data_IF_800385642146
#
_entry.id   IF_800385642146
#
_cell.length_a   1.000
_cell.length_b   1.000
_cell.length_c   1.000
_cell.angle_alpha   90.00
_cell.angle_beta   90.00
_cell.angle_gamma   90.00
#
_symmetry.space_group_name_H-M   'P 1'
#
loop_
_entity.id
_entity.type
_entity.pdbx_description
1 polymer ?
#
# COMPACT_ATOMS: atom_id res chain seq x y z
N UNK A 1 -8.19 -0.09 -17.45
CA UNK A 1 -8.55 -1.43 -16.59
C UNK A 1 -9.27 -0.74 -15.55
N UNK A 2 -10.54 -1.66 -15.71
CA UNK A 2 -11.56 -1.28 -15.19
C UNK A 2 -11.59 -2.55 -13.49
N UNK A 3 -11.10 -1.51 -12.24
CA UNK A 3 -11.16 -2.21 -11.14
C UNK A 3 -12.69 -2.07 -10.98
N UNK A 4 -13.36 -3.24 -10.94
CA UNK A 4 -14.52 -4.02 -10.66
C UNK A 4 -14.36 -4.48 -9.02
N UNK A 5 -14.98 -3.55 -8.37
CA UNK A 5 -15.41 -4.47 -7.11
C UNK A 5 -16.67 -4.59 -6.49
N UNK A 6 -16.54 -6.18 -6.29
CA UNK A 6 -17.88 -6.84 -5.72
C UNK A 6 -17.82 -6.64 -4.11
N UNK A 7 -19.33 -6.37 -3.64
CA UNK A 7 -19.59 -6.40 -2.34
C UNK A 7 -19.88 -7.89 -2.33
N UNK A 8 -19.69 -8.40 -0.82
CA UNK A 8 -20.24 -9.75 0.26
C UNK A 8 -20.42 -9.50 0.92
N UNK A 9 -21.73 -9.82 1.50
CA UNK A 9 -22.49 -9.71 2.33
C UNK A 9 -23.09 -11.35 2.60
N UNK A 10 -22.47 -11.91 3.86
CA UNK A 10 -23.16 -13.06 4.39
C UNK A 10 -24.12 -12.78 5.05
N UNK A 11 -25.85 -14.00 5.03
CA UNK A 11 -26.96 -13.41 5.93
C UNK A 11 -27.27 -14.62 6.43
N UNK A 12 -28.09 -14.80 7.67
CA UNK A 12 -28.93 -16.16 8.11
C UNK A 12 -30.57 -15.22 8.24
N UNK A 13 -30.87 -15.98 7.25
CA UNK A 13 -32.02 -15.44 7.06
C UNK A 13 -32.34 -13.84 6.58
N UNK A 14 -32.59 -12.62 7.48
CA UNK A 14 -32.61 -11.35 7.55
C UNK A 14 -31.40 -10.74 8.38
N UNK A 15 -30.63 -11.60 9.09
CA UNK A 15 -29.62 -11.13 9.92
C UNK A 15 -28.54 -11.05 8.70
N UNK A 16 -27.41 -9.69 9.25
CA UNK A 16 -26.07 -9.76 8.35
C UNK A 16 -25.51 -10.67 9.59
N UNK A 17 -24.14 -11.30 8.88
CA UNK A 17 -23.23 -11.95 10.01
C UNK A 17 -21.65 -11.21 9.79
N UNK A 18 -21.73 -10.41 8.05
CA UNK A 18 -20.26 -9.98 7.78
C UNK A 18 -20.76 -9.56 6.54
N UNK A 19 -19.43 -9.04 6.39
CA UNK A 19 -19.34 -8.66 4.94
C UNK A 19 -17.83 -8.59 4.56
N UNK A 20 -17.14 -8.60 3.49
CA UNK A 20 -15.59 -8.55 2.28
C UNK A 20 -16.53 -7.53 0.97
N UNK A 21 -15.15 -7.46 0.57
CA UNK A 21 -14.96 -7.15 -0.56
C UNK A 21 -13.94 -7.80 -1.31
N UNK A 22 -13.83 -8.21 -2.74
CA UNK A 22 -13.12 -8.20 -3.11
C UNK A 22 -13.03 -7.51 -4.87
N UNK A 23 -11.41 -6.83 -5.37
CA UNK A 23 -11.52 -6.09 -6.12
C UNK A 23 -10.92 -7.07 -7.31
N UNK A 24 -10.80 -6.59 -8.38
CA UNK A 24 -10.43 -7.12 -9.77
C UNK A 24 -9.01 -6.91 -10.48
N UNK A 25 -8.78 -7.27 -10.90
CA UNK A 25 -6.88 -6.40 -12.14
C UNK A 25 -7.63 -7.36 -13.06
N UNK A 26 -7.14 -7.16 -14.25
CA UNK A 26 -7.12 -7.52 -15.68
C UNK A 26 -5.53 -8.11 -16.17
N UNK A 27 -4.89 -7.37 -15.61
CA UNK A 27 -3.80 -7.10 -16.27
C UNK A 27 -2.96 -7.02 -15.37
N UNK A 28 -2.10 -7.79 -14.83
CA UNK A 28 -1.70 -9.20 -14.72
C UNK A 28 -3.22 -9.33 -14.09
N UNK A 29 -4.29 -10.69 -14.27
CA UNK A 29 -4.99 -11.49 -13.90
C UNK A 29 -5.09 -11.79 -12.62
N UNK A 30 -5.62 -10.88 -11.82
CA UNK A 30 -5.75 -11.15 -9.92
C UNK A 30 -6.59 -10.51 -9.29
N UNK A 31 -6.79 -11.11 -8.01
CA UNK A 31 -7.95 -10.50 -7.47
C UNK A 31 -7.45 -10.21 -6.37
N UNK A 32 -7.98 -9.43 -5.07
CA UNK A 32 -7.45 -9.23 -3.96
C UNK A 32 -8.48 -8.97 -2.94
N UNK A 33 -8.87 -9.83 -1.64
CA UNK A 33 -9.74 -9.38 -0.69
C UNK A 33 -9.43 -8.47 0.45
N UNK A 34 -10.44 -7.52 0.64
CA UNK A 34 -9.96 -6.25 1.78
C UNK A 34 -11.69 -6.42 2.54
N UNK A 35 -11.42 -5.57 3.29
CA UNK A 35 -12.68 -5.59 4.14
C UNK A 35 -13.41 -6.74 4.99
N UNK A 36 -12.70 -7.72 5.22
CA UNK A 36 -13.61 -9.17 5.66
C UNK A 36 -13.50 -8.99 6.99
N UNK A 37 -15.01 -8.88 7.43
CA UNK A 37 -15.63 -8.47 8.51
C UNK A 37 -16.64 -9.90 9.17
N UNK A 38 -16.67 -9.87 10.24
CA UNK A 38 -17.79 -10.94 11.05
C UNK A 38 -17.92 -10.32 12.29
N UNK A 39 -19.61 -9.91 12.27
CA UNK A 39 -20.10 -9.51 13.90
C UNK A 39 -19.33 -10.17 14.88
N UNK A 40 -18.81 -9.85 15.83
CA UNK A 40 -17.73 -10.12 17.24
C UNK A 40 -19.52 -11.55 17.42
N UNK A 41 -20.53 -11.02 17.90
CA UNK A 41 -21.22 -12.00 18.10
C UNK A 41 -21.86 -13.13 17.21
N UNK A 42 -21.44 -13.17 15.96
CA UNK A 42 -21.65 -14.02 15.23
C UNK A 42 -20.15 -14.92 14.52
N UNK A 43 -19.12 -14.47 15.44
CA UNK A 43 -17.77 -15.32 15.21
C UNK A 43 -17.94 -16.91 15.74
N UNK A 44 -16.90 -17.65 15.05
CA UNK A 44 -16.51 -18.86 15.34
C UNK A 44 -18.05 -20.00 14.62
N UNK A 45 -18.90 -19.59 13.57
CA UNK A 45 -19.52 -20.16 13.07
C UNK A 45 -19.46 -20.39 11.85
N UNK A 46 -18.31 -20.28 11.26
CA UNK A 46 -17.88 -20.72 10.14
C UNK A 46 -18.64 -19.36 9.14
N UNK A 47 -19.22 -18.33 9.20
CA UNK A 47 -19.23 -17.46 8.30
C UNK A 47 -18.11 -16.55 7.65
N UNK A 48 -17.27 -16.40 8.22
CA UNK A 48 -16.00 -16.17 7.45
C UNK A 48 -15.16 -17.07 6.64
N UNK A 49 -15.07 -18.27 7.10
CA UNK A 49 -14.98 -19.36 5.94
C UNK A 49 -15.64 -19.27 4.93
N UNK A 50 -16.93 -19.56 4.73
CA UNK A 50 -17.74 -19.36 3.50
C UNK A 50 -17.88 -17.94 2.68
N UNK A 51 -17.86 -17.11 2.93
CA UNK A 51 -16.91 -15.83 2.89
C UNK A 51 -16.02 -15.79 1.93
N UNK A 52 -14.70 -16.69 2.02
CA UNK A 52 -13.78 -16.33 1.67
C UNK A 52 -13.30 -17.57 0.71
N UNK A 53 -14.41 -18.49 0.97
CA UNK A 53 -14.21 -19.99 -0.16
C UNK A 53 -15.28 -19.38 -1.66
N UNK A 54 -16.48 -18.66 -0.88
CA UNK A 54 -16.67 -17.76 -2.40
C UNK A 54 -15.95 -16.64 -2.79
N UNK A 55 -15.59 -15.70 -2.12
CA UNK A 55 -14.59 -14.85 -3.07
C UNK A 55 -13.37 -15.59 -3.66
N UNK A 56 -13.08 -17.06 -3.41
CA UNK A 56 -11.80 -17.74 -4.02
C UNK A 56 -12.82 -18.48 -4.89
N UNK A 57 -13.66 -18.82 -4.78
CA UNK A 57 -14.56 -19.54 -6.37
C UNK A 57 -14.81 -18.32 -7.43
N UNK A 58 -15.34 -17.42 -7.44
CA UNK A 58 -15.75 -16.06 -7.77
C UNK A 58 -14.40 -15.40 -8.47
N UNK A 59 -13.03 -15.43 -7.77
CA UNK A 59 -12.09 -15.49 -8.49
C UNK A 59 -11.26 -16.47 -9.29
N UNK A 60 -11.76 -17.94 -9.45
CA UNK A 60 -11.99 -18.60 -10.11
C UNK A 60 -12.23 -18.13 -11.50
N UNK A 61 -13.95 -18.04 -11.55
CA UNK A 61 -14.61 -18.17 -12.33
C UNK A 61 -14.31 -16.39 -13.16
N UNK A 62 -13.69 -16.11 -12.71
CA UNK A 62 -12.99 -14.87 -13.48
C UNK A 62 -11.95 -14.66 -14.66
N UNK A 63 -11.25 -16.10 -14.14
CA UNK A 63 -9.96 -16.19 -14.82
C UNK A 63 -8.71 -15.49 -14.02
N UNK A 64 -8.56 -15.77 -12.45
CA UNK A 64 -7.99 -15.04 -11.81
C UNK A 64 -6.62 -15.81 -11.35
N UNK A 65 -5.06 -15.51 -11.85
CA UNK A 65 -4.26 -16.39 -11.62
C UNK A 65 -4.05 -16.59 -10.23
N UNK A 66 -4.27 -15.86 -9.37
CA UNK A 66 -4.05 -15.61 -7.97
C UNK A 66 -5.48 -14.62 -7.01
N UNK A 67 -5.20 -15.20 -5.97
CA UNK A 67 -5.99 -13.81 -5.12
C UNK A 67 -4.98 -13.62 -3.82
N UNK A 68 -4.44 -12.07 -4.14
CA UNK A 68 -3.94 -11.20 -2.42
C UNK A 68 -5.07 -10.77 -1.40
N UNK A 69 -4.89 -10.94 -0.02
CA UNK A 69 -4.75 -10.12 0.82
C UNK A 69 -4.17 -9.72 1.68
N UNK A 70 -4.29 -8.79 2.94
CA UNK A 70 -3.56 -8.75 3.96
C UNK A 70 -4.40 -8.35 5.33
N UNK A 71 -3.26 -8.96 5.91
CA UNK A 71 -3.89 -9.81 7.38
C UNK A 71 -3.26 -8.73 8.36
N UNK A 72 -3.60 -8.23 9.24
CA UNK A 72 -2.88 -7.53 10.22
C UNK A 72 -1.94 -8.39 10.87
N UNK A 73 -0.98 -8.53 11.54
CA UNK A 73 0.53 -9.48 11.72
C UNK A 73 -0.29 -9.88 13.21
N UNK A 74 -1.46 -9.27 14.04
CA UNK A 74 -1.52 -9.75 15.37
C UNK A 74 -3.31 -10.74 15.27
N UNK A 75 -3.67 -10.49 14.31
CA UNK A 75 -4.72 -10.93 14.04
C UNK A 75 -4.62 -12.85 13.74
N UNK A 76 -4.59 -13.60 14.31
CA UNK A 76 -3.80 -14.61 15.25
C UNK A 76 -5.23 -15.44 14.16
N UNK A 77 -6.80 -15.14 14.82
CA UNK A 77 -7.91 -15.53 14.11
C UNK A 77 -8.25 -15.76 12.79
N UNK A 78 -7.76 -14.71 12.21
CA UNK A 78 -7.73 -14.46 10.49
C UNK A 78 -6.71 -15.08 9.61
N UNK A 79 -5.58 -14.91 9.87
CA UNK A 79 -4.20 -15.54 9.80
C UNK A 79 -4.40 -16.83 9.50
N UNK A 80 -4.86 -17.64 10.85
CA UNK A 80 -5.36 -19.16 10.56
C UNK A 80 -6.20 -19.67 9.35
N UNK A 81 -7.90 -18.67 9.62
CA UNK A 81 -7.88 -18.79 8.60
C UNK A 81 -7.79 -19.01 7.08
N UNK A 82 -6.84 -18.47 7.03
CA UNK A 82 -6.31 -17.82 5.14
C UNK A 82 -5.23 -18.72 5.53
N UNK A 83 -4.25 -19.28 5.87
CA UNK A 83 -3.51 -20.46 5.73
C UNK A 83 -3.91 -21.83 6.07
N UNK A 84 -4.92 -21.86 6.28
CA UNK A 84 -6.06 -23.16 6.29
C UNK A 84 -7.07 -23.24 5.17
N UNK A 85 -7.03 -22.22 4.52
CA UNK A 85 -7.87 -21.80 2.99
C UNK A 85 -6.56 -21.96 2.00
N UNK A 86 -5.46 -22.16 2.49
CA UNK A 86 -3.98 -22.39 1.16
C UNK A 86 -3.52 -21.34 1.18
N UNK A 87 -3.60 -19.88 1.27
CA UNK A 87 -2.91 -18.80 1.33
C UNK A 87 -1.45 -18.93 2.00
N UNK A 88 -0.39 -18.37 0.94
CA UNK A 88 1.00 -18.19 2.21
C UNK A 88 1.60 -16.61 2.26
N UNK A 89 2.06 -16.59 3.20
CA UNK A 89 2.67 -15.36 3.04
C UNK A 89 3.71 -14.75 2.44
N UNK A 90 3.65 -13.61 1.61
CA UNK A 90 4.46 -13.06 0.81
C UNK A 90 5.41 -12.28 1.32
N UNK A 91 5.16 -11.09 2.30
CA UNK A 91 5.80 -10.33 2.84
C UNK A 91 5.33 -9.67 3.74
N UNK A 92 6.07 -8.39 4.66
CA UNK A 92 5.68 -7.73 5.86
C UNK A 92 5.39 -6.70 5.20
N UNK A 93 4.03 -5.54 5.48
CA UNK A 93 4.28 -4.43 5.19
C UNK A 93 4.06 -3.82 6.42
N UNK A 94 4.18 -1.98 6.42
CA UNK A 94 4.27 -0.99 7.29
C UNK A 94 3.15 -0.28 6.77
N UNK A 95 2.69 0.66 7.82
CA UNK A 95 2.01 1.52 7.87
C UNK A 95 2.76 2.25 8.61
N UNK A 96 3.19 3.31 8.07
CA UNK A 96 4.17 4.79 8.59
C UNK A 96 3.16 5.82 8.54
N UNK A 97 3.43 6.60 9.78
CA UNK A 97 3.06 7.65 9.84
C UNK A 97 3.82 8.90 10.04
N UNK A 98 3.62 10.16 9.81
CA UNK A 98 4.57 11.00 10.54
C UNK A 98 3.35 12.39 10.52
N UNK A 99 3.16 12.86 11.41
CA UNK A 99 2.53 14.38 12.03
C UNK A 99 3.26 15.62 11.44
N UNK A 100 2.36 16.21 10.89
CA UNK A 100 2.75 17.66 10.83
C UNK A 100 4.28 18.33 11.55
N UNK A 101 4.61 19.30 10.21
CA UNK A 101 5.84 19.67 11.23
C UNK A 101 6.75 19.78 9.96
N UNK A 102 7.52 21.17 9.93
CA UNK A 102 8.31 21.15 8.99
C UNK A 102 9.56 20.18 9.39
N UNK A 103 10.64 19.38 8.57
CA UNK A 103 11.48 18.63 9.16
C UNK A 103 12.68 19.29 9.89
N UNK A 104 13.09 18.42 11.20
CA UNK A 104 14.20 18.79 12.21
C UNK A 104 14.93 19.75 11.38
N UNK A 105 15.42 20.40 12.24
CA UNK A 105 16.78 21.52 11.29
C UNK A 105 18.48 20.72 11.45
N UNK A 106 18.17 19.20 12.95
CA UNK A 106 19.03 18.62 12.64
C UNK A 106 19.85 17.49 11.68
N UNK A 107 18.39 16.79 10.95
CA UNK A 107 18.97 16.71 9.64
C UNK A 107 19.55 16.51 8.81
N UNK A 108 20.86 15.68 8.95
CA UNK A 108 22.07 16.15 7.97
C UNK A 108 20.94 15.60 6.01
N UNK A 109 20.95 16.61 5.43
CA UNK A 109 20.64 16.20 4.28
C UNK A 109 22.03 17.36 3.58
N UNK A 110 22.55 17.01 2.53
CA UNK A 110 23.41 17.80 1.59
C UNK A 110 22.68 18.54 0.89
N UNK A 111 23.43 19.83 -0.24
CA UNK A 111 22.75 20.39 -0.62
C UNK A 111 22.23 19.91 -1.86
N UNK A 112 20.57 19.78 -2.35
CA UNK A 112 20.08 19.28 -3.51
C UNK A 112 19.23 20.26 -4.17
N UNK A 113 18.77 19.88 -5.36
CA UNK A 113 18.09 20.61 -6.23
C UNK A 113 16.38 19.77 -6.07
N UNK A 114 15.62 20.48 -6.02
CA UNK A 114 14.09 19.95 -6.15
C UNK A 114 12.99 20.40 -7.08
N UNK A 115 12.51 19.79 -7.76
CA UNK A 115 11.67 19.83 -8.79
C UNK A 115 10.15 19.09 -8.38
N UNK A 116 8.92 19.73 -8.61
CA UNK A 116 7.53 19.29 -7.76
C UNK A 116 6.72 18.97 -9.45
N UNK A 117 5.87 18.03 -9.44
CA UNK A 117 4.92 17.89 -10.83
C UNK A 117 3.97 17.33 -10.34
N UNK A 118 3.18 17.90 -11.09
CA UNK A 118 1.56 17.34 -11.22
C UNK A 118 1.53 15.97 -11.66
N UNK A 119 0.10 15.68 -11.79
CA UNK A 119 -0.25 13.94 -12.03
C UNK A 119 0.01 13.33 -13.27
N UNK A 120 0.36 14.39 -14.30
CA UNK A 120 0.67 13.71 -15.59
C UNK A 120 2.24 12.80 -15.34
N UNK A 121 3.21 13.77 -14.98
CA UNK A 121 4.44 13.44 -14.70
C UNK A 121 4.37 12.50 -13.47
N UNK A 122 3.46 12.79 -12.41
CA UNK A 122 3.55 11.68 -11.83
C UNK A 122 3.22 9.99 -12.09
N UNK A 123 2.80 10.44 -12.80
CA UNK A 123 2.14 8.59 -13.72
C UNK A 123 3.50 8.38 -14.81
N UNK A 124 3.77 9.08 -15.16
CA UNK A 124 5.54 8.86 -15.95
C UNK A 124 6.30 8.14 -15.10
N UNK A 125 6.36 8.66 -13.97
CA UNK A 125 7.29 7.83 -12.72
C UNK A 125 7.01 6.78 -12.36
N UNK A 126 5.81 6.55 -12.00
CA UNK A 126 5.19 5.76 -11.66
C UNK A 126 5.13 4.31 -12.84
N UNK A 127 4.75 4.47 -13.84
CA UNK A 127 5.32 3.59 -15.26
C UNK A 127 7.05 2.68 -15.44
N UNK A 128 7.97 3.86 -15.10
CA UNK A 128 9.08 3.52 -14.78
C UNK A 128 9.49 2.67 -13.12
N UNK A 129 8.30 2.38 -12.40
CA UNK A 129 8.88 2.38 -11.16
C UNK A 129 9.34 0.50 -10.97
N UNK A 130 10.78 0.64 -10.57
CA UNK A 130 11.19 -1.19 -10.78
C UNK A 130 10.69 -1.59 -9.78
N UNK A 131 9.99 -1.05 -8.87
CA UNK A 131 9.56 -2.09 -7.16
C UNK A 131 8.62 -2.75 -7.62
N UNK A 132 8.14 -3.93 -6.79
CA UNK A 132 7.12 -4.58 -6.95
C UNK A 132 6.06 -4.32 -6.13
N UNK A 133 4.79 -3.61 -6.57
CA UNK A 133 4.00 -2.89 -5.48
C UNK A 133 2.99 -3.81 -4.47
N UNK A 134 2.31 -3.18 -3.67
CA UNK A 134 1.11 -3.94 -2.91
C UNK A 134 -0.05 -3.76 -3.73
N UNK A 135 -0.96 -4.64 -3.51
CA UNK A 135 -2.30 -4.00 -4.94
C UNK A 135 -2.50 -2.28 -4.59
N UNK A 136 -2.51 -2.05 -3.36
CA UNK A 136 -2.67 -0.91 -3.00
C UNK A 136 -2.34 0.24 -3.63
N UNK A 137 -1.04 -0.17 -4.02
CA UNK A 137 0.27 0.81 -4.96
C UNK A 137 0.65 0.58 -6.20
N UNK A 138 0.01 -0.45 -6.79
CA UNK A 138 -0.03 -0.39 -8.12
C UNK A 138 -0.66 0.81 -8.95
N UNK A 139 -0.23 0.65 -9.91
CA UNK A 139 -0.20 2.20 -10.85
C UNK A 139 -1.75 2.69 -11.30
N UNK A 140 -2.45 1.71 -11.53
CA UNK A 140 -4.16 1.83 -11.94
C UNK A 140 -4.37 2.02 -10.35
N UNK A 141 -4.14 1.54 -9.41
CA UNK A 141 -4.96 1.92 -8.00
C UNK A 141 -4.37 3.44 -7.62
N UNK A 142 -3.53 3.82 -7.95
CA UNK A 142 -2.80 5.00 -7.46
C UNK A 142 -3.55 6.13 -8.53
N UNK A 143 -3.83 5.94 -9.97
CA UNK A 143 -4.20 6.84 -10.99
C UNK A 143 -5.72 6.64 -10.25
N UNK A 144 -6.68 5.55 -9.92
CA UNK A 144 -8.03 5.44 -9.53
C UNK A 144 -8.33 6.23 -8.67
N UNK A 145 -7.39 6.46 -7.13
CA UNK A 145 -7.06 7.16 -6.16
C UNK A 145 -7.05 8.49 -5.96
N UNK A 146 -6.59 9.34 -7.36
CA UNK A 146 -6.02 10.54 -8.22
C UNK A 146 -5.34 11.83 -6.99
N UNK A 147 -5.54 13.17 -7.56
CA UNK A 147 -4.62 13.86 -6.95
C UNK A 147 -3.16 13.18 -6.74
N UNK A 148 -2.66 12.46 -7.66
CA UNK A 148 -1.44 12.37 -7.84
C UNK A 148 -0.45 13.89 -7.96
N UNK A 149 0.79 13.49 -7.13
CA UNK A 149 1.70 14.92 -7.24
C UNK A 149 2.84 13.93 -7.46
N UNK A 150 4.17 14.61 -7.97
CA UNK A 150 5.54 14.51 -7.90
C UNK A 150 6.46 15.16 -7.23
N UNK A 151 7.73 14.66 -6.84
CA UNK A 151 9.00 15.43 -6.23
C UNK A 151 10.14 14.76 -7.12
N UNK A 152 11.22 15.71 -7.65
CA UNK A 152 12.47 14.89 -8.07
C UNK A 152 13.88 15.29 -7.13
N UNK A 153 14.36 14.89 -6.68
CA UNK A 153 15.79 15.54 -6.29
C UNK A 153 17.23 15.42 -6.75
N UNK A 154 18.18 16.43 -7.38
CA UNK A 154 19.18 16.03 -7.31
C UNK A 154 19.99 16.50 -6.28
N UNK A 155 20.87 15.34 -5.87
CA UNK A 155 21.75 15.46 -4.66
C UNK A 155 23.26 16.24 -5.40
N UNK A 156 23.99 16.77 -4.88
CA UNK A 156 25.74 17.46 -5.30
C UNK A 156 26.42 16.04 -5.50
N UNK A 157 26.27 15.20 -4.83
CA UNK A 157 27.40 14.20 -4.82
C UNK A 157 26.60 12.87 -5.87
N UNK A 158 25.91 13.54 -7.10
CA UNK A 158 25.08 12.91 -7.98
C UNK A 158 24.26 11.74 -7.62
N UNK A 159 23.65 11.63 -6.52
CA UNK A 159 22.39 10.73 -6.25
C UNK A 159 21.46 11.59 -6.64
N UNK A 160 20.40 10.64 -6.91
CA UNK A 160 19.19 11.40 -7.43
C UNK A 160 18.18 10.05 -7.32
N UNK A 161 17.20 10.95 -7.12
CA UNK A 161 15.86 10.05 -7.41
C UNK A 161 14.26 10.85 -7.31
N UNK A 162 13.12 10.18 -7.06
CA UNK A 162 12.00 10.82 -7.40
C UNK A 162 11.10 10.16 -6.10
N UNK A 163 9.65 10.68 -6.33
CA UNK A 163 9.14 10.20 -5.25
C UNK A 163 7.63 10.84 -5.84
N UNK A 164 6.26 9.88 -5.70
CA UNK A 164 5.21 10.09 -5.77
C UNK A 164 4.49 9.92 -4.94
N UNK A 165 3.29 10.94 -4.64
CA UNK A 165 2.62 10.73 -3.43
C UNK A 165 1.32 11.22 -3.90
N UNK A 166 0.27 11.04 -2.99
CA UNK A 166 -0.95 11.50 -2.91
C UNK A 166 -1.18 12.69 -2.08
N UNK A 167 -2.02 13.95 -2.84
CA UNK A 167 -1.86 15.03 -2.44
C UNK A 167 -3.66 15.44 -1.92
N UNK A 168 -3.99 14.99 -0.92
CA UNK A 168 -5.02 15.63 -0.58
C UNK A 168 -5.28 16.90 0.54
N UNK A 169 -6.70 17.32 0.97
CA UNK A 169 -6.54 18.53 1.47
C UNK A 169 -6.22 18.55 2.57
N UNK A 170 -6.11 17.26 3.10
CA UNK A 170 -5.31 17.41 4.99
C UNK A 170 -4.61 16.58 5.17
N UNK A 171 -4.22 15.60 3.54
CA UNK A 171 -2.80 14.31 4.39
C UNK A 171 -2.35 14.32 3.03
N UNK A 172 -1.02 14.02 3.02
CA UNK A 172 0.07 13.46 2.27
C UNK A 172 -0.33 12.02 2.32
N UNK A 173 -0.59 10.80 1.26
CA UNK A 173 -0.42 9.75 1.32
C UNK A 173 -0.04 9.11 0.15
N UNK A 174 0.42 7.35 0.23
CA UNK A 174 0.59 6.64 -1.06
C UNK A 174 1.82 7.22 -1.36
N UNK A 175 2.83 7.39 -0.57
CA UNK A 175 4.36 7.40 -0.76
C UNK A 175 4.89 6.22 -1.85
N UNK A 176 5.51 6.59 -2.84
CA UNK A 176 5.87 5.77 -3.60
C UNK A 176 7.48 6.38 -3.80
N UNK A 177 8.43 5.95 -3.03
CA UNK A 177 10.11 6.89 -3.67
C UNK A 177 10.99 5.51 -4.58
N UNK A 178 11.26 6.20 -5.38
CA UNK A 178 12.27 5.19 -6.46
C UNK A 178 13.61 6.46 -5.95
N UNK A 179 14.57 5.28 -5.87
CA UNK A 179 16.37 6.00 -6.27
C UNK A 179 16.31 5.56 -7.50
N UNK A 180 16.59 6.47 -8.39
CA UNK A 180 17.63 6.06 -9.81
C UNK A 180 19.04 6.43 -9.78
N UNK A 181 19.98 6.49 -8.62
CA UNK A 181 21.53 6.64 -8.55
C UNK A 181 21.56 6.92 -7.00
N UNK A 182 22.79 6.38 -6.68
CA UNK A 182 22.89 6.60 -5.40
C UNK A 182 22.15 5.57 -4.19
N UNK A 183 22.43 5.91 -3.03
CA UNK A 183 21.75 5.10 -1.71
C UNK A 183 20.80 5.85 -1.93
N UNK A 184 19.84 4.61 -1.42
CA UNK A 184 18.43 4.47 -1.24
C UNK A 184 17.86 5.36 0.29
N UNK A 185 18.63 5.27 1.17
CA UNK A 185 18.70 5.78 2.54
C UNK A 185 18.83 6.94 2.06
N UNK A 186 19.71 7.91 1.76
CA UNK A 186 20.02 8.96 1.56
C UNK A 186 18.82 9.92 0.74
N UNK A 187 18.70 9.25 -0.46
CA UNK A 187 17.73 9.94 -1.49
C UNK A 187 16.37 9.50 -1.05
N UNK A 188 15.69 8.74 -0.26
CA UNK A 188 14.76 8.64 0.82
C UNK A 188 14.21 9.86 1.90
N UNK A 189 15.82 10.33 2.47
CA UNK A 189 15.80 11.12 3.76
C UNK A 189 15.69 12.90 2.75
N UNK A 190 16.07 12.59 1.33
CA UNK A 190 15.86 14.08 0.41
C UNK A 190 14.92 14.16 0.50
N UNK A 191 14.12 13.40 -0.37
CA UNK A 191 12.92 13.57 -1.16
C UNK A 191 11.47 13.69 0.26
N UNK A 192 12.12 13.15 1.28
CA UNK A 192 11.14 13.57 2.08
C UNK A 192 11.12 14.51 3.12
N UNK A 193 12.36 15.08 3.23
CA UNK A 193 12.77 16.16 3.23
C UNK A 193 12.06 17.56 2.59
N UNK A 194 12.18 17.64 1.71
CA UNK A 194 11.57 17.94 0.79
C UNK A 194 10.32 18.13 0.29
N UNK A 195 9.45 16.71 0.48
CA UNK A 195 8.08 16.92 0.24
C UNK A 195 7.98 17.70 1.93
N UNK A 196 8.30 17.61 3.05
CA UNK A 196 7.86 18.29 4.41
C UNK A 196 8.22 19.47 4.30
N UNK A 197 9.39 19.99 3.79
CA UNK A 197 9.82 21.59 3.94
C UNK A 197 8.67 22.55 2.99
N UNK A 198 7.73 21.40 2.17
CA UNK A 198 6.93 22.47 1.41
C UNK A 198 5.82 21.95 1.86
N UNK A 199 5.19 21.03 2.70
CA UNK A 199 4.18 20.68 3.14
C UNK A 199 3.78 20.63 4.45
N UNK A 200 4.35 20.94 4.97
CA UNK A 200 4.84 21.22 6.57
C UNK A 200 3.69 21.12 7.75
N UNK A 201 2.43 21.56 7.01
CA UNK A 201 0.99 21.48 7.62
C UNK A 201 0.52 19.91 7.75
N UNK A 202 0.92 19.54 6.93
CA UNK A 202 -0.14 17.81 6.25
C UNK A 202 0.44 16.89 6.90
N UNK A 203 -0.53 15.83 7.86
CA UNK A 203 -0.40 14.69 8.58
C UNK A 203 -0.36 13.73 7.31
N UNK A 204 0.86 12.73 7.36
CA UNK A 204 1.32 12.23 6.74
C UNK A 204 1.17 10.32 6.77
N UNK A 205 0.14 9.99 5.93
CA UNK A 205 0.25 8.64 6.54
C UNK A 205 0.29 7.86 5.07
N UNK A 206 1.45 6.78 5.17
CA UNK A 206 2.01 5.82 3.94
C UNK A 206 1.40 4.42 4.22
N UNK A 207 0.97 3.42 3.44
CA UNK A 207 0.45 2.00 3.93
C UNK A 207 1.13 1.16 2.73
N UNK A 208 1.27 0.01 3.47
CA UNK A 208 2.01 -1.37 2.71
C UNK A 208 3.44 -0.84 1.89
N UNK A 209 4.30 -0.46 2.65
CA UNK A 209 5.86 -0.03 3.20
C UNK A 209 6.43 -1.53 2.74
N UNK A 210 7.23 -2.42 2.33
CA UNK A 210 7.69 -3.72 2.28
C UNK A 210 8.89 -3.28 3.67
N UNK A 211 8.50 -4.10 5.07
CA UNK A 211 9.57 -4.28 5.59
C UNK A 211 11.13 -4.12 4.95
N UNK A 212 10.96 -4.79 4.28
CA UNK A 212 12.82 -4.69 3.87
C UNK A 212 13.10 -3.60 2.30
N UNK A 213 12.06 -2.41 2.49
CA UNK A 213 12.29 -1.64 1.82
C UNK A 213 14.00 -0.64 1.77
N UNK A 214 14.34 -0.53 0.56
CA UNK A 214 15.60 0.73 0.41
C UNK A 214 15.75 1.49 1.46
N UNK A 215 14.42 2.37 1.38
CA UNK A 215 14.50 3.52 1.24
C UNK A 215 13.62 3.87 2.58
N UNK A 216 13.12 2.90 3.30
CA UNK A 216 12.56 2.74 4.65
C UNK A 216 13.65 3.36 5.84
N UNK A 217 14.60 2.81 5.75
CA UNK A 217 15.61 3.69 6.98
C UNK A 217 15.45 5.34 6.92
N UNK A 218 15.68 5.59 5.20
CA UNK A 218 15.39 7.29 5.31
C UNK A 218 14.38 7.91 5.56
N UNK A 219 13.13 7.20 5.27
CA UNK A 219 11.98 7.98 5.97
C UNK A 219 12.19 7.67 7.46
N UNK A 220 12.18 7.07 8.27
CA UNK A 220 12.83 7.08 9.40
C UNK A 220 13.65 8.04 9.66
N UNK A 221 14.28 8.24 9.35
CA UNK A 221 15.75 9.68 9.42
C UNK A 221 14.71 10.88 9.51
N UNK A 222 13.28 11.10 8.73
CA UNK A 222 12.86 12.12 8.67
C UNK A 222 11.41 12.02 9.51
N UNK A 223 11.63 11.24 10.55
CA UNK A 223 10.60 11.25 11.58
C UNK A 223 8.91 10.31 11.14
N UNK A 224 9.23 9.26 10.56
CA UNK A 224 8.35 8.44 9.76
C UNK A 224 8.32 7.28 11.02
N UNK A 225 7.28 7.67 11.49
CA UNK A 225 6.86 5.72 12.67
C UNK A 225 6.04 5.16 12.60
N UNK A 226 6.42 3.58 12.86
CA UNK A 226 5.35 2.83 12.04
C UNK A 226 4.58 2.62 13.50
N UNK A 227 2.98 2.75 12.63
CA UNK A 227 1.86 2.59 13.43
C UNK A 227 1.39 1.10 13.85
N UNK A 228 1.48 -0.20 12.36
CA UNK A 228 1.37 -1.07 12.80
C UNK A 228 1.57 -2.08 11.78
N UNK A 229 1.56 -3.53 11.48
CA UNK A 229 2.24 -4.35 10.62
C UNK A 229 1.26 -5.08 9.50
N UNK A 230 1.30 -4.92 8.43
CA UNK A 230 0.00 -6.40 7.69
C UNK A 230 1.18 -7.66 7.38
N UNK A 231 0.39 -8.76 6.91
CA UNK A 231 1.30 -9.69 6.59
C UNK A 231 0.45 -9.72 4.68
N UNK A 232 1.00 -9.40 4.13
CA UNK A 232 0.48 -9.64 2.30
C UNK A 232 0.44 -11.12 2.31
N UNK A 233 -0.60 -11.56 1.58
CA UNK A 233 -0.96 -13.27 1.70
C UNK A 233 -2.03 -13.32 0.38
N UNK A 234 -0.54 -14.55 -0.03
CA UNK A 234 -1.26 -15.17 -1.71
C UNK A 234 -1.84 -16.23 -1.57
N UNK A 235 -2.88 -16.40 -2.16
CA UNK A 235 -3.03 -17.94 -2.77
C UNK A 235 -3.14 -18.17 -4.35
N UNK A 236 -2.32 -19.16 -4.95
CA UNK A 236 -1.88 -19.22 -6.38
C UNK A 236 -3.48 -19.88 -6.58
N UNK A 237 -3.83 -19.94 -7.91
CA UNK A 237 -4.98 -20.51 -8.37
C UNK A 237 -4.78 -21.26 -9.66
N UNK A 238 -3.59 -21.03 -10.26
CA UNK A 238 -2.98 -22.27 -11.02
C UNK A 238 -2.88 -23.47 -10.98
N UNK A 239 -2.93 -24.04 -9.60
CA UNK A 239 -1.97 -25.36 -9.40
C UNK A 239 -3.56 -26.63 -9.19
#
# INVERSE_FOLDING_TARGET
DVVLERYVVAMHGEQILGRSMLGTRTDPPHTWITRLGVLPVKRRHGAGQKMMEYMIDQSKKIGAEYVILEVIKNNVPAHRLFIKLGFEEVRQLLILRRPPGAPDEEIDVPPYEVEFFGTEQAIAFLRRRHSVPSWLDETPSLINAGNLEALRVRIDNGAHGWLVFQNTTFQLARLVPQTEAGDPRLVARVLAHALHSRYDIKDTKTENVPLKDPHLPGLKDVGYIESFRRIEMKLDLTK
#
